data_IF_678999533916
#
_entry.id   IF_678999533916
#
_cell.length_a   1.000
_cell.length_b   1.000
_cell.length_c   1.000
_cell.angle_alpha   90.00
_cell.angle_beta   90.00
_cell.angle_gamma   90.00
#
_symmetry.space_group_name_H-M   'P 1'
#
loop_
_entity.id
_entity.type
_entity.pdbx_description
1 polymer ?
#
# COMPACT_ATOMS: atom_id res chain seq x y z
N UNK A 1 -6.47 -1.00 3.94
CA UNK A 1 -6.61 -1.34 2.21
C UNK A 1 -5.83 -2.66 2.01
N UNK A 2 -5.86 -3.12 0.61
CA UNK A 2 -5.27 -4.03 0.27
C UNK A 2 -5.79 -4.19 -1.11
N UNK A 3 -4.32 -5.19 -2.06
CA UNK A 3 -4.57 -5.71 -3.03
C UNK A 3 -6.46 -6.30 -3.25
N UNK A 4 -6.86 -6.66 -4.20
CA UNK A 4 -7.95 -7.04 -4.66
C UNK A 4 -7.72 -7.98 -4.75
N UNK A 5 -6.88 -8.92 -5.61
CA UNK A 5 -6.46 -10.24 -5.76
C UNK A 5 -6.28 -10.83 -4.46
N UNK A 6 -6.10 -10.56 -3.22
CA UNK A 6 -5.42 -11.26 -1.97
C UNK A 6 -7.02 -11.40 -1.54
N UNK A 7 -7.65 -10.58 -1.40
CA UNK A 7 -9.04 -10.62 -0.67
C UNK A 7 -9.69 -12.38 -1.28
N UNK A 8 -9.53 -12.93 -0.77
CA UNK A 8 -10.16 -14.51 -1.32
C UNK A 8 -11.41 -15.20 -0.38
N UNK A 9 -11.33 -14.42 0.86
CA UNK A 9 -12.32 -15.23 2.06
C UNK A 9 -13.22 -13.35 2.72
N UNK A 10 -14.32 -14.06 2.83
CA UNK A 10 -15.19 -12.50 3.54
C UNK A 10 -14.45 -12.09 4.88
N UNK A 11 -13.97 -13.16 5.41
CA UNK A 11 -13.12 -12.99 6.74
C UNK A 11 -11.46 -12.86 6.88
N UNK A 12 -10.92 -11.91 7.42
CA UNK A 12 -9.86 -11.67 7.50
C UNK A 12 -8.90 -11.55 8.72
N UNK A 13 -7.67 -12.35 8.54
CA UNK A 13 -7.22 -13.05 9.60
C UNK A 13 -5.72 -11.86 9.58
N UNK A 14 -4.86 -11.84 10.89
CA UNK A 14 -3.23 -11.19 10.94
C UNK A 14 -3.09 -12.01 11.80
N UNK A 15 -1.90 -12.51 11.15
CA UNK A 15 -0.81 -13.75 11.69
C UNK A 15 -0.53 -12.89 13.57
N UNK A 16 -0.78 -13.42 14.85
CA UNK A 16 -0.80 -13.31 15.84
C UNK A 16 -0.02 -14.87 16.59
N UNK A 17 0.60 -14.46 17.78
CA UNK A 17 1.89 -15.27 18.22
C UNK A 17 0.72 -16.79 19.07
N UNK A 18 -0.38 -17.09 18.82
CA UNK A 18 -0.90 -18.04 19.00
C UNK A 18 -1.71 -18.73 18.04
N UNK A 19 -2.57 -17.73 17.49
CA UNK A 19 -3.68 -18.46 16.36
C UNK A 19 -3.84 -17.06 15.93
N UNK A 20 -4.27 -17.03 14.39
CA UNK A 20 -4.16 -16.07 13.43
C UNK A 20 -5.47 -15.38 13.79
N UNK A 21 -5.34 -13.63 14.66
CA UNK A 21 -6.60 -13.13 14.77
C UNK A 21 -7.59 -12.64 13.75
N UNK A 22 -8.53 -13.14 14.12
CA UNK A 22 -9.38 -11.94 13.06
C UNK A 22 -9.66 -11.11 12.98
N UNK A 23 -9.63 -10.13 12.16
CA UNK A 23 -9.40 -8.51 12.48
C UNK A 23 -10.76 -7.69 11.34
N UNK A 24 -11.21 -8.78 11.29
CA UNK A 24 -12.46 -7.76 9.67
C UNK A 24 -13.20 -8.79 9.28
N UNK A 25 -13.79 -7.90 8.46
CA UNK A 25 -14.45 -8.84 6.55
C UNK A 25 -14.12 -7.71 6.05
N UNK A 26 -14.43 -8.63 4.59
CA UNK A 26 -14.29 -8.11 3.15
C UNK A 26 -15.98 -6.87 3.15
N UNK A 27 -15.26 -5.70 2.98
CA UNK A 27 -16.08 -4.68 2.80
C UNK A 27 -16.40 -4.68 1.11
N UNK A 28 -15.05 -4.55 0.05
CA UNK A 28 -15.43 -3.73 -1.22
C UNK A 28 -13.73 -4.26 -1.53
N UNK A 29 -13.92 -5.15 -2.92
CA UNK A 29 -12.75 -5.10 -3.60
C UNK A 29 -12.95 -5.12 -5.36
N UNK A 30 -11.91 -4.82 -6.07
CA UNK A 30 -12.03 -4.31 -7.42
C UNK A 30 -10.36 -5.28 -7.67
N UNK A 31 -10.32 -6.53 -8.51
CA UNK A 31 -9.37 -7.43 -9.49
C UNK A 31 -9.64 -6.55 -11.26
N UNK A 32 -9.29 -5.72 -11.84
CA UNK A 32 -9.48 -5.41 -13.30
C UNK A 32 -8.60 -6.63 -13.67
N UNK A 33 -8.25 -7.99 -14.16
CA UNK A 33 -7.64 -8.14 -15.03
C UNK A 33 -7.67 -7.77 -16.41
N UNK A 34 -6.75 -7.20 -17.06
CA UNK A 34 -6.73 -6.48 -18.52
C UNK A 34 -6.93 -7.95 -19.32
N UNK A 35 -6.36 -9.07 -18.98
CA UNK A 35 -5.56 -10.18 -19.69
C UNK A 35 -4.58 -9.49 -20.41
N UNK A 36 -3.98 -8.43 -20.66
CA UNK A 36 -3.24 -8.03 -21.75
C UNK A 36 -1.70 -7.23 -20.57
N UNK A 37 -0.53 -6.59 -20.53
CA UNK A 37 0.35 -6.35 -19.93
C UNK A 37 -0.25 -4.84 -19.06
N UNK A 38 -1.49 -4.32 -19.65
CA UNK A 38 -1.71 -2.77 -19.02
C UNK A 38 -1.76 -2.89 -17.92
N UNK A 39 -1.41 -1.69 -16.82
CA UNK A 39 -1.66 -1.80 -15.76
C UNK A 39 -3.79 -2.12 -15.44
N UNK A 40 -4.19 -2.19 -14.34
CA UNK A 40 -5.14 -2.62 -14.06
C UNK A 40 -5.25 -1.76 -12.75
N UNK A 41 -6.60 -1.52 -12.30
CA UNK A 41 -7.30 -1.20 -10.94
C UNK A 41 -7.28 -2.75 -10.27
N UNK A 42 -6.70 -2.68 -8.63
CA UNK A 42 -6.34 -3.66 -7.76
C UNK A 42 -6.11 -3.39 -6.65
N UNK A 43 -7.38 -3.31 -5.71
CA UNK A 43 -7.42 -2.87 -4.48
C UNK A 43 -8.76 -3.42 -3.92
N UNK A 44 -8.87 -3.57 -2.54
CA UNK A 44 -9.81 -3.78 -2.21
C UNK A 44 -9.85 -2.69 -0.43
N UNK A 45 -10.95 -3.02 0.57
CA UNK A 45 -10.95 -2.68 1.59
C UNK A 45 -11.76 -3.46 2.45
N UNK A 46 -11.09 -3.88 4.02
CA UNK A 46 -11.75 -4.53 5.27
C UNK A 46 -12.22 -3.49 6.04
N UNK A 47 -13.37 -3.76 6.62
CA UNK A 47 -13.76 -3.33 7.50
C UNK A 47 -13.38 -3.85 8.51
N UNK A 48 -12.94 -3.54 9.80
CA UNK A 48 -12.61 -4.01 11.05
C UNK A 48 -13.36 -3.64 11.79
N UNK A 49 -13.32 -5.42 12.55
CA UNK A 49 -14.13 -5.57 13.85
C UNK A 49 -13.41 -4.93 14.94
N UNK A 50 -12.38 -4.00 15.22
CA UNK A 50 -12.13 -3.52 15.98
C UNK A 50 -11.14 -2.18 15.69
N UNK A 51 -11.17 -1.44 16.43
CA UNK A 51 -10.58 -0.11 16.92
C UNK A 51 -8.93 -0.68 16.89
N UNK A 52 -8.18 -1.64 15.66
CA UNK A 52 -6.97 -1.85 16.36
C UNK A 52 -6.09 -0.76 15.47
N UNK A 53 -5.19 -0.42 16.21
CA UNK A 53 -4.28 0.72 16.36
C UNK A 53 -3.74 0.71 14.79
N UNK A 54 -3.79 1.60 14.15
CA UNK A 54 -3.01 2.26 13.19
C UNK A 54 -1.51 2.55 12.78
N UNK A 55 -1.22 1.64 13.02
CA UNK A 55 0.37 1.55 13.40
C UNK A 55 1.24 1.00 11.97
N UNK A 56 2.15 1.56 11.56
CA UNK A 56 2.88 0.83 10.48
C UNK A 56 3.55 -0.11 10.91
N UNK A 57 3.61 -1.69 10.80
CA UNK A 57 4.66 -2.66 10.73
C UNK A 57 5.76 -2.24 10.34
N UNK A 58 6.52 -2.63 11.33
CA UNK A 58 8.14 -2.14 11.50
C UNK A 58 8.80 -3.31 10.73
N UNK A 59 10.46 -2.71 10.09
CA UNK A 59 11.17 -3.55 9.49
C UNK A 59 11.36 -4.91 9.67
N UNK A 60 11.49 -5.37 11.42
CA UNK A 60 11.71 -6.61 11.53
C UNK A 60 10.27 -7.69 11.84
N UNK A 61 9.26 -7.12 10.83
CA UNK A 61 8.55 -8.50 11.13
C UNK A 61 7.16 -8.44 11.80
N UNK A 62 6.26 -8.80 12.01
CA UNK A 62 5.18 -9.16 12.32
C UNK A 62 4.50 -8.57 13.62
N UNK A 63 5.83 -8.88 14.83
CA UNK A 63 5.38 -8.23 15.95
C UNK A 63 6.34 -6.87 16.38
N UNK A 64 6.56 -5.72 15.46
CA UNK A 64 7.57 -4.83 15.49
C UNK A 64 6.57 -3.77 14.83
N UNK A 65 6.76 -2.68 15.45
CA UNK A 65 5.58 -0.87 15.01
C UNK A 65 6.25 -0.07 15.11
N UNK A 66 6.29 0.74 13.77
CA UNK A 66 6.60 2.14 13.94
C UNK A 66 6.06 3.10 15.16
N UNK A 67 6.42 3.09 16.04
CA UNK A 67 5.47 3.83 16.96
C UNK A 67 5.83 5.14 16.82
N UNK A 68 7.01 5.71 16.47
CA UNK A 68 7.52 7.00 15.72
C UNK A 68 6.70 7.47 14.47
N UNK A 69 6.08 6.70 13.53
CA UNK A 69 5.43 6.50 12.09
C UNK A 69 3.92 6.54 12.48
N UNK A 70 3.12 8.21 11.59
CA UNK A 70 1.62 7.86 12.04
C UNK A 70 1.53 8.33 10.26
N UNK A 71 0.03 7.75 9.80
CA UNK A 71 -0.42 7.98 8.76
C UNK A 71 -1.14 9.43 8.97
N UNK A 72 -1.01 10.20 7.99
CA UNK A 72 -0.84 11.47 7.95
C UNK A 72 -2.14 11.94 6.89
N UNK A 73 -2.29 10.77 5.95
CA UNK A 73 -3.11 11.90 4.74
C UNK A 73 -2.32 10.58 3.26
N UNK A 74 -2.05 10.66 2.09
CA UNK A 74 -2.19 10.75 1.02
C UNK A 74 -1.36 11.06 0.21
N UNK A 75 -0.31 10.91 -0.81
CA UNK A 75 0.33 11.83 -2.00
C UNK A 75 -0.66 11.54 -3.03
N UNK A 76 -1.02 13.06 -3.54
CA UNK A 76 -1.91 13.33 -4.02
C UNK A 76 -1.74 12.55 -5.76
N UNK A 77 -2.49 12.58 -6.89
CA UNK A 77 -2.64 12.19 -8.04
C UNK A 77 -1.64 13.17 -8.65
N UNK A 78 -1.86 14.68 -8.42
CA UNK A 78 -0.99 14.94 -9.10
C UNK A 78 0.25 15.31 -9.22
N UNK A 79 0.90 14.92 -7.72
CA UNK A 79 2.33 14.89 -7.34
C UNK A 79 2.91 13.58 -8.05
N UNK A 80 1.72 12.45 -8.34
CA UNK A 80 2.60 11.61 -8.55
C UNK A 80 2.82 11.33 -10.37
N UNK A 81 2.19 12.27 -10.62
CA UNK A 81 2.21 12.92 -11.98
C UNK A 81 3.12 13.68 -12.58
N UNK A 82 3.60 15.12 -11.16
CA UNK A 82 4.60 15.77 -12.05
C UNK A 82 6.24 15.54 -11.02
N UNK A 83 6.08 14.28 -10.48
CA UNK A 83 7.24 13.33 -10.49
C UNK A 83 7.84 12.12 -11.09
N UNK A 84 6.75 12.10 -12.26
CA UNK A 84 6.75 10.41 -12.64
C UNK A 84 8.56 10.60 -13.45
N UNK A 85 9.07 9.11 -13.40
CA UNK A 85 10.33 8.90 -14.12
C UNK A 85 11.60 10.06 -13.63
N UNK A 86 11.18 10.03 -12.64
CA UNK A 86 12.21 11.15 -11.42
C UNK A 86 12.58 10.67 -10.28
N UNK A 87 13.70 11.26 -9.50
CA UNK A 87 14.88 10.51 -8.13
C UNK A 87 13.47 10.59 -7.24
N UNK A 88 12.55 11.22 -7.51
CA UNK A 88 10.96 10.92 -6.43
C UNK A 88 11.14 9.50 -5.91
N UNK A 89 11.85 9.79 -3.91
CA UNK A 89 11.81 8.31 -3.29
C UNK A 89 10.25 7.80 -2.82
N UNK A 90 9.75 6.74 -2.96
CA UNK A 90 8.70 6.12 -2.26
C UNK A 90 9.15 4.93 -1.72
N UNK A 91 9.03 4.67 -0.57
CA UNK A 91 8.98 3.44 0.01
C UNK A 91 8.49 2.29 -0.08
N UNK A 92 8.36 1.09 0.32
CA UNK A 92 7.55 0.14 -0.06
C UNK A 92 7.40 -0.93 0.96
N UNK A 93 6.30 -1.52 1.76
CA UNK A 93 6.31 -2.28 2.93
C UNK A 93 5.46 -3.35 2.44
N UNK A 94 6.46 -4.78 2.45
CA UNK A 94 5.81 -6.35 1.94
C UNK A 94 5.80 -7.09 2.85
N UNK A 95 5.34 -8.08 2.90
CA UNK A 95 5.63 -9.22 3.78
C UNK A 95 6.61 -9.89 3.74
N UNK A 96 7.30 -9.87 2.76
CA UNK A 96 8.52 -11.25 1.99
C UNK A 96 9.53 -10.09 1.70
N UNK A 97 9.36 -9.46 1.53
CA UNK A 97 11.19 -8.57 1.29
C UNK A 97 11.11 -7.51 2.35
N UNK A 98 9.98 -7.06 3.18
CA UNK A 98 10.21 -5.92 4.40
C UNK A 98 10.04 -4.71 3.55
N UNK A 99 11.20 -4.11 4.01
CA UNK A 99 11.13 -2.65 3.46
C UNK A 99 11.80 -1.90 2.38
N UNK A 100 11.55 -1.41 1.62
CA UNK A 100 12.22 -1.40 0.59
C UNK A 100 11.92 -0.02 -0.02
N UNK A 101 12.89 0.82 -0.97
CA UNK A 101 12.70 1.67 -1.23
C UNK A 101 13.28 1.76 -2.62
N UNK A 102 12.47 2.88 -3.51
CA UNK A 102 12.97 2.71 -5.10
C UNK A 102 12.23 4.50 -5.75
N UNK A 103 12.85 4.30 -6.84
CA UNK A 103 11.96 5.74 -7.63
C UNK A 103 10.96 5.17 -7.97
N UNK A 104 10.26 6.56 -8.22
CA UNK A 104 8.95 6.23 -9.04
C UNK A 104 8.87 6.70 -10.56
N UNK A 105 8.52 5.51 -11.40
CA UNK A 105 8.90 5.41 -12.57
C UNK A 105 7.82 5.94 -13.27
N UNK A 106 7.05 5.34 -13.96
CA UNK A 106 6.30 5.52 -15.22
C UNK A 106 4.67 5.31 -14.02
N UNK A 107 4.17 6.33 -14.38
CA UNK A 107 2.41 6.55 -13.95
C UNK A 107 1.57 6.46 -15.01
N UNK A 108 0.66 5.26 -15.07
CA UNK A 108 -0.43 4.96 -15.60
C UNK A 108 -1.57 5.98 -15.45
N UNK A 109 -2.17 6.96 -15.29
CA UNK A 109 -2.74 7.95 -14.71
C UNK A 109 -4.44 7.38 -14.91
N UNK A 110 -4.43 7.21 -16.48
CA UNK A 110 -5.82 6.33 -16.91
C UNK A 110 -5.88 5.12 -16.13
N UNK A 111 -5.28 4.45 -15.97
CA UNK A 111 -5.27 3.36 -14.78
C UNK A 111 -5.31 3.35 -13.56
N UNK A 112 -5.01 4.28 -13.24
CA UNK A 112 -4.88 4.38 -11.83
C UNK A 112 -3.85 3.66 -10.98
N UNK A 113 -2.73 3.70 -11.66
CA UNK A 113 -1.43 3.02 -11.62
C UNK A 113 -0.15 3.73 -11.19
N UNK A 114 1.00 3.14 -10.74
CA UNK A 114 2.57 3.65 -10.87
C UNK A 114 3.33 2.33 -10.46
N UNK A 115 3.91 2.52 -11.07
CA UNK A 115 5.57 1.52 -10.80
C UNK A 115 6.41 1.89 -10.65
N UNK A 116 7.16 1.50 -9.15
CA UNK A 116 8.56 2.14 -8.30
C UNK A 116 9.69 0.86 -9.50
N UNK A 117 10.90 1.29 -8.52
CA UNK A 117 12.01 0.47 -8.40
C UNK A 117 12.42 -0.27 -7.37
N UNK A 118 11.43 -0.03 -6.25
CA UNK A 118 11.74 -0.91 -5.33
C UNK A 118 11.56 -2.52 -5.26
N UNK A 119 12.51 -2.93 -4.72
CA UNK A 119 12.26 -4.53 -4.76
C UNK A 119 11.04 -5.05 -4.81
N UNK A 120 10.25 -6.43 -4.76
CA UNK A 120 9.19 -6.98 -4.76
C UNK A 120 9.36 -8.38 -4.83
N UNK A 121 8.58 -9.41 -3.98
CA UNK A 121 8.45 -10.93 -4.06
C UNK A 121 6.86 -11.43 -3.92
N UNK A 122 6.82 -12.17 -4.62
CA UNK A 122 5.23 -13.09 -4.24
C UNK A 122 4.79 -13.16 -2.71
N UNK A 123 3.91 -12.41 -2.77
CA UNK A 123 3.26 -12.34 -1.08
C UNK A 123 3.27 -11.08 -0.70
N UNK A 124 3.79 -9.76 -1.39
CA UNK A 124 4.08 -8.64 -0.93
C UNK A 124 2.58 -7.97 -1.10
N UNK A 125 1.89 -8.69 -1.71
CA UNK A 125 0.70 -7.43 -2.61
C UNK A 125 -0.03 -7.39 -1.14
N UNK A 126 -0.88 -5.96 -1.63
CA UNK A 126 -1.45 -5.35 -0.35
C UNK A 126 -0.91 -4.75 0.29
N UNK A 127 0.91 -4.74 0.27
CA UNK A 127 1.37 -3.98 1.07
C UNK A 127 1.75 -2.31 0.85
N UNK A 128 1.68 -1.20 1.49
CA UNK A 128 1.58 0.17 0.71
C UNK A 128 2.74 0.92 0.63
N UNK A 129 2.87 1.15 -0.61
CA UNK A 129 4.38 2.26 -1.27
C UNK A 129 3.87 3.93 -0.55
N UNK A 130 4.35 4.36 0.43
CA UNK A 130 4.57 5.79 1.01
C UNK A 130 5.55 6.76 0.87
N UNK A 131 5.52 7.44 1.28
CA UNK A 131 6.45 8.65 1.34
C UNK A 131 6.31 8.29 3.51
N UNK A 132 7.69 9.25 3.49
CA UNK A 132 7.75 9.60 5.13
C UNK A 132 8.23 10.70 4.89
N UNK A 133 8.24 11.69 6.03
CA UNK A 133 8.74 13.67 6.26
C UNK A 133 9.09 13.35 7.71
N UNK A 134 9.78 13.61 8.62
CA UNK A 134 10.26 13.95 9.48
C UNK A 134 9.55 15.25 10.12
N UNK A 135 9.01 15.24 10.99
CA UNK A 135 8.65 16.88 11.60
C UNK A 135 8.70 16.64 13.00
N UNK A 136 9.84 17.96 12.67
CA UNK A 136 10.70 18.65 14.18
C UNK A 136 9.94 18.93 15.14
N UNK A 137 8.41 19.43 15.40
CA UNK A 137 7.51 20.28 15.83
C UNK A 137 7.03 18.72 16.73
N UNK A 138 6.60 18.33 16.12
CA UNK A 138 5.85 16.69 16.98
C UNK A 138 6.70 15.86 17.21
N UNK A 139 8.05 15.63 16.66
CA UNK A 139 8.54 14.81 17.42
C UNK A 139 8.50 13.26 16.67
N UNK A 140 7.93 13.34 15.43
CA UNK A 140 7.39 12.14 14.85
C UNK A 140 7.77 11.95 13.15
N UNK A 141 7.60 10.66 12.37
CA UNK A 141 7.56 10.60 11.61
C UNK A 141 5.85 10.81 10.57
N UNK A 142 5.87 11.50 9.46
CA UNK A 142 4.22 11.95 8.89
C UNK A 142 4.65 10.78 8.09
N UNK A 143 3.84 9.60 7.59
CA UNK A 143 3.65 9.10 6.63
C UNK A 143 2.56 9.63 5.35
N UNK A 144 2.44 9.50 4.39
CA UNK A 144 1.77 10.08 3.33
C UNK A 144 1.62 8.69 1.79
N UNK A 145 0.17 8.00 2.26
CA UNK A 145 0.36 6.87 1.91
C UNK A 145 0.12 7.20 -0.14
N UNK A 146 0.73 6.53 -0.88
CA UNK A 146 0.78 6.71 -2.81
C UNK A 146 -0.06 5.63 -3.16
N UNK A 147 -0.08 4.72 -2.77
CA UNK A 147 -1.04 3.35 -3.32
C UNK A 147 -0.59 1.82 -2.83
N UNK A 148 -1.05 0.83 -3.23
CA UNK A 148 -0.91 -0.61 -2.43
C UNK A 148 -0.19 -1.21 -3.46
N UNK A 149 0.58 -2.32 -3.45
CA UNK A 149 1.33 -2.62 -4.55
C UNK A 149 0.19 -4.18 -4.75
N UNK A 150 0.31 -4.38 -5.84
CA UNK A 150 -0.49 -5.12 -6.45
C UNK A 150 0.43 -6.26 -7.52
N UNK A 151 1.21 -5.78 -8.13
CA UNK A 151 1.85 -6.50 -8.84
C UNK A 151 3.45 -6.31 -9.26
N UNK A 152 3.67 -6.96 -9.77
CA UNK A 152 5.91 -6.71 -10.08
C UNK A 152 6.10 -7.35 -10.50
N UNK A 153 7.39 -7.04 -11.26
CA UNK A 153 8.50 -8.32 -11.63
C UNK A 153 10.22 -7.78 -10.96
N UNK A 154 10.99 -8.93 -11.04
CA UNK A 154 12.16 -8.17 -10.92
C UNK A 154 12.80 -6.49 -10.89
N UNK A 155 12.16 -5.88 -11.64
CA UNK A 155 12.50 -4.32 -12.39
C UNK A 155 11.63 -3.46 -12.11
N UNK A 156 10.51 -3.58 -11.58
CA UNK A 156 9.46 -3.19 -11.23
C UNK A 156 8.17 -3.13 -10.20
N UNK A 157 7.57 -2.62 -9.40
CA UNK A 157 6.81 -2.75 -8.28
C UNK A 157 5.66 -2.27 -8.79
N UNK A 158 4.73 -2.19 -8.92
CA UNK A 158 3.52 -1.63 -9.45
C UNK A 158 2.14 -1.21 -8.02
N UNK A 159 1.61 -0.73 -8.43
CA UNK A 159 0.46 0.16 -7.21
C UNK A 159 -0.44 0.88 -8.05
N UNK A 160 -1.69 -0.15 -7.12
CA UNK A 160 -3.27 1.42 -7.45
C UNK A 160 -3.14 2.17 -6.65
N UNK A 161 -2.87 3.39 -7.21
CA UNK A 161 -2.73 5.04 -6.80
C UNK A 161 -4.15 4.97 -5.39
N UNK A 162 -3.69 5.17 -4.36
CA UNK A 162 -4.51 5.30 -2.90
C UNK A 162 -5.63 6.52 -3.35
N UNK A 163 -4.91 7.57 -4.05
CA UNK A 163 -6.12 9.03 -3.93
C UNK A 163 -7.47 8.11 -5.00
N UNK A 164 -7.25 6.92 -5.85
CA UNK A 164 -8.36 6.39 -6.80
C UNK A 164 -9.21 5.39 -5.64
N UNK A 165 -8.29 4.72 -4.56
CA UNK A 165 -9.08 3.44 -4.06
C UNK A 165 -9.68 4.20 -2.67
N UNK A 166 -9.57 5.46 -2.76
CA UNK A 166 -10.33 6.56 -1.38
C UNK A 166 -11.71 6.89 -2.58
N UNK A 167 -11.38 7.09 -3.98
CA UNK A 167 -12.67 7.56 -4.82
C UNK A 167 -13.69 6.43 -5.58
N UNK A 168 -13.01 5.07 -5.22
CA UNK A 168 -13.80 3.97 -5.74
C UNK A 168 -14.65 3.63 -4.36
N UNK A 169 -14.07 3.54 -3.18
CA UNK A 169 -15.13 3.02 -2.31
C UNK A 169 -15.46 3.97 -1.04
N UNK A 170 -15.24 5.41 -1.87
CA UNK A 170 -15.39 6.32 -0.51
C UNK A 170 -14.94 6.31 0.67
N UNK A 171 -13.82 5.56 0.93
CA UNK A 171 -13.09 5.82 2.04
C UNK A 171 -11.77 6.98 2.08
N UNK A 172 -11.30 7.12 3.32
CA UNK A 172 -10.23 7.83 3.94
C UNK A 172 -9.52 7.25 4.89
N UNK A 173 -7.67 7.59 4.58
CA UNK A 173 -6.98 7.38 5.06
C UNK A 173 -6.76 8.36 6.38
#
# INVERSE_FOLDING_TARGET
MTAGHVIKDEDMYQPATDDDQHIGSRMDDKHDDPGTPEPAFDAGVIDLDTDTYHQFAGASGDDTYWDDVHIFGIVGRDELVDNENSDYSLRRRGARTGMESGTLNEVYDDHHAFDTSADEDDGDSGGPHFMREYNSGLGIYEAYIAGIHYAGNTKMSRATMMSAIESEYSVAV
#
